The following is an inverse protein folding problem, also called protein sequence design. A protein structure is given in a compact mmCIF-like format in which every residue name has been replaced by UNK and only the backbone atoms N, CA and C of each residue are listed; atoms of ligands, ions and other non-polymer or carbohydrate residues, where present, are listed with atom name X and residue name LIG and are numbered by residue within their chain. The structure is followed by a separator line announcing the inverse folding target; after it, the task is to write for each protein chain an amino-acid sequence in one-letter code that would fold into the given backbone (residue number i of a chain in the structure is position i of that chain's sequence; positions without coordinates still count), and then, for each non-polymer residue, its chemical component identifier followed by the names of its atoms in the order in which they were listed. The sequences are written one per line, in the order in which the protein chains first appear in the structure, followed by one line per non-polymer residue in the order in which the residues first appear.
data_IF_402030891131
#
_entry.id   IF_402030891131
#
_cell.length_a   1.000
_cell.length_b   1.000
_cell.length_c   1.000
_cell.angle_alpha   90.00
_cell.angle_beta   90.00
_cell.angle_gamma   90.00
#
_symmetry.space_group_name_H-M   'P 1'
#
loop_
_entity.id
_entity.type
_entity.pdbx_description
1 polymer ?
#
# COMPACT_ATOMS: atom_id res chain seq x y z
N UNK A 1 30.23 8.72 6.54
CA UNK A 1 29.82 7.69 6.66
C UNK A 1 28.63 7.64 5.61
N UNK A 2 28.23 6.69 5.04
CA UNK A 2 26.80 6.51 4.04
C UNK A 2 25.61 6.61 5.12
N UNK A 3 25.16 7.14 4.30
CA UNK A 3 23.07 6.81 5.42
C UNK A 3 22.65 5.88 4.24
N UNK A 4 22.35 4.92 4.96
CA UNK A 4 21.31 4.08 4.74
C UNK A 4 19.81 4.25 5.23
N UNK A 5 19.36 3.74 3.84
CA UNK A 5 17.56 3.90 3.73
C UNK A 5 16.69 2.32 4.55
N UNK A 6 16.07 2.00 5.02
CA UNK A 6 15.58 0.62 4.86
C UNK A 6 13.71 1.01 4.71
N UNK A 7 13.31 0.58 3.57
CA UNK A 7 12.25 0.40 2.60
C UNK A 7 11.57 -0.52 4.13
N UNK A 8 10.26 -0.27 3.78
CA UNK A 8 9.26 -1.44 4.28
C UNK A 8 9.44 -2.94 4.25
N UNK A 9 8.83 -3.70 4.29
CA UNK A 9 8.20 -5.39 4.13
C UNK A 9 7.44 -5.66 2.97
N UNK A 10 7.21 -6.69 2.90
CA UNK A 10 6.33 -7.14 1.77
C UNK A 10 4.61 -6.75 2.62
N UNK A 11 3.82 -5.49 2.58
CA UNK A 11 2.38 -5.33 2.93
C UNK A 11 1.70 -6.77 2.39
N UNK A 12 1.87 -6.94 1.04
CA UNK A 12 1.04 -7.91 0.67
C UNK A 12 0.59 -9.21 1.42
N UNK A 13 2.02 -9.79 2.00
CA UNK A 13 2.02 -10.51 2.40
C UNK A 13 1.67 -10.63 3.93
N UNK A 14 1.89 -9.94 4.67
CA UNK A 14 1.50 -9.31 5.80
C UNK A 14 -0.57 -9.12 6.02
N UNK A 15 -0.32 -8.43 4.92
CA UNK A 15 -1.98 -8.58 4.86
C UNK A 15 -2.99 -9.93 4.43
N UNK A 16 -2.17 -10.78 3.54
CA UNK A 16 -2.57 -12.61 3.63
C UNK A 16 -2.76 -12.72 4.98
N UNK A 17 -1.55 -12.77 5.53
CA UNK A 17 -1.68 -13.81 7.20
C UNK A 17 -2.89 -12.97 7.88
N UNK A 18 -3.48 -12.02 7.77
CA UNK A 18 -3.79 -10.52 8.93
C UNK A 18 -5.64 -11.02 8.33
N UNK A 19 -5.96 -10.94 6.85
CA UNK A 19 -6.96 -11.10 6.23
C UNK A 19 -7.28 -12.11 5.44
N UNK A 20 -7.98 -13.35 5.71
CA UNK A 20 -8.25 -14.58 5.28
C UNK A 20 -8.83 -14.74 3.99
N UNK A 21 -9.54 -14.06 3.64
CA UNK A 21 -10.34 -13.07 2.03
C UNK A 21 -9.65 -13.30 1.19
N UNK A 22 -8.70 -13.83 0.48
CA UNK A 22 -6.99 -13.94 -0.90
C UNK A 22 -8.11 -14.36 -1.91
N UNK A 23 -9.56 -15.16 -1.79
CA UNK A 23 -9.86 -15.26 -3.42
C UNK A 23 -10.46 -14.36 -4.33
N UNK A 24 -9.99 -13.07 -4.17
CA UNK A 24 -10.48 -11.72 -4.76
C UNK A 24 -9.33 -11.82 -5.27
N UNK A 25 -8.99 -11.37 -6.63
CA UNK A 25 -7.75 -11.04 -7.46
C UNK A 25 -7.28 -9.54 -7.55
N UNK A 26 -8.10 -8.78 -6.87
CA UNK A 26 -8.12 -7.67 -6.43
C UNK A 26 -7.76 -7.17 -4.93
N UNK A 27 -7.45 -8.24 -3.80
CA UNK A 27 -7.54 -8.53 -2.81
C UNK A 27 -7.02 -7.14 -2.22
N UNK A 28 -6.04 -6.89 -2.52
CA UNK A 28 -4.60 -6.17 -1.82
C UNK A 28 -5.31 -4.68 -2.24
N UNK A 29 -6.16 -4.11 -3.50
CA UNK A 29 -6.91 -2.92 -3.33
C UNK A 29 -8.04 -2.80 -2.69
N UNK A 30 -8.69 -4.10 -2.52
CA UNK A 30 -10.13 -4.13 -1.79
C UNK A 30 -10.24 -3.99 -0.28
N UNK A 31 -8.75 -4.01 0.57
CA UNK A 31 -8.41 -4.37 1.71
C UNK A 31 -8.35 -2.58 1.83
N UNK A 32 -7.61 -1.68 1.12
CA UNK A 32 -7.87 -0.26 1.10
C UNK A 32 -9.27 0.10 1.37
N UNK A 33 -10.11 -0.28 0.86
CA UNK A 33 -11.87 0.02 1.01
C UNK A 33 -12.47 -0.49 2.23
N UNK A 34 -11.93 -1.68 2.44
CA UNK A 34 -13.15 -2.94 2.83
C UNK A 34 -12.14 -2.37 4.78
N UNK A 35 -11.14 -2.26 4.41
CA UNK A 35 -9.87 -2.35 6.19
C UNK A 35 -9.12 -1.56 6.21
N UNK A 36 -9.52 -0.16 5.84
CA UNK A 36 -8.65 0.97 5.47
C UNK A 36 -7.40 0.75 7.14
N UNK A 37 -7.93 0.95 7.89
CA UNK A 37 -7.48 0.47 9.49
C UNK A 37 -6.21 -0.57 9.40
N UNK A 38 -6.16 -1.07 8.49
CA UNK A 38 -5.43 -2.77 8.83
C UNK A 38 -4.06 -2.07 7.84
N UNK A 39 -4.58 -1.23 6.51
CA UNK A 39 -3.43 -0.42 6.29
C UNK A 39 -2.47 0.07 6.86
N UNK A 40 -3.34 0.93 7.06
CA UNK A 40 -2.27 2.40 8.32
C UNK A 40 -1.60 1.58 9.33
N UNK A 41 -2.55 0.26 10.22
CA UNK A 41 -1.61 -0.17 11.45
C UNK A 41 -0.38 -0.94 10.47
N UNK A 42 -0.12 -1.69 9.80
CA UNK A 42 0.79 -2.21 9.13
C UNK A 42 1.69 -1.60 8.44
N UNK A 43 1.63 0.23 7.90
CA UNK A 43 2.32 1.14 7.88
C UNK A 43 2.87 1.29 9.05
N UNK A 44 2.23 1.89 9.85
CA UNK A 44 2.99 2.14 11.57
C UNK A 44 4.27 1.00 11.85
N UNK A 45 3.43 -0.59 12.01
CA UNK A 45 4.42 -1.43 11.88
C UNK A 45 5.37 -1.91 11.69
N UNK A 46 5.94 -1.08 10.00
CA UNK A 46 7.13 -1.58 9.29
C UNK A 46 8.16 0.03 10.28
N UNK A 47 6.87 1.08 10.17
CA UNK A 47 7.88 2.08 11.22
C UNK A 47 8.22 2.06 12.47
N UNK A 48 7.42 1.55 12.99
CA UNK A 48 8.12 1.11 14.61
C UNK A 48 9.33 0.24 14.19
N UNK A 49 9.64 -0.53 13.20
CA UNK A 49 10.12 -1.70 13.10
C UNK A 49 11.76 -1.25 12.53
N UNK A 50 11.48 0.09 12.00
CA UNK A 50 13.03 1.09 11.68
C UNK A 50 12.85 1.45 10.43
N UNK A 51 11.45 1.35 9.36
CA UNK A 51 11.62 1.59 8.17
C UNK A 51 11.79 2.93 7.73
N UNK A 52 12.87 3.13 7.01
CA UNK A 52 13.15 4.89 6.79
C UNK A 52 11.62 5.09 5.82
N UNK A 53 11.88 4.49 4.78
CA UNK A 53 10.85 5.02 3.53
C UNK A 53 9.97 3.93 3.49
N UNK A 54 8.47 3.99 3.52
CA UNK A 54 7.03 2.99 3.14
C UNK A 54 6.51 3.24 1.99
N UNK A 55 6.09 2.17 1.43
CA UNK A 55 5.57 2.53 -0.13
C UNK A 55 3.87 2.47 0.29
N UNK A 56 3.21 2.85 -0.49
CA UNK A 56 2.10 3.13 -0.63
C UNK A 56 1.66 2.04 -1.43
N UNK A 57 0.35 1.75 -0.58
CA UNK A 57 -0.30 0.29 -0.98
C UNK A 57 -1.73 -0.18 -2.29
N UNK A 58 -0.82 0.89 -3.69
CA UNK A 58 -1.14 1.14 -5.00
C UNK A 58 -0.50 0.10 -6.04
N UNK A 59 -0.01 -1.05 -5.45
CA UNK A 59 0.27 -1.82 -6.64
C UNK A 59 -0.67 -2.08 -7.30
N UNK A 60 -1.87 -2.82 -7.07
CA UNK A 60 -3.05 -3.61 -7.40
C UNK A 60 -4.10 -2.28 -8.19
N UNK A 61 -3.80 -1.07 -7.67
CA UNK A 61 -4.85 0.04 -8.07
C UNK A 61 -4.33 0.59 -9.46
N UNK A 62 -4.35 -0.14 -10.62
CA UNK A 62 -4.27 0.24 -11.53
C UNK A 62 -5.37 0.57 -12.23
N UNK A 63 -5.78 1.59 -13.34
CA UNK A 63 -6.96 1.36 -14.43
C UNK A 63 -7.38 0.85 -14.80
N UNK A 64 -6.18 -0.83 -15.37
CA UNK A 64 -6.44 -1.76 -16.32
C UNK A 64 -6.66 -2.99 -15.66
N UNK A 65 -6.24 -2.62 -14.29
CA UNK A 65 -6.51 -4.02 -13.45
C UNK A 65 -8.20 -3.98 -12.35
N UNK A 66 -8.47 -2.56 -12.36
CA UNK A 66 -9.55 -2.40 -11.78
C UNK A 66 -10.82 -2.43 -12.80
N UNK A 67 -10.55 -1.49 -13.87
CA UNK A 67 -11.45 -2.25 -15.35
C UNK A 67 -12.26 -3.51 -15.09
N UNK A 68 -11.24 -4.45 -14.79
CA UNK A 68 -11.87 -5.87 -14.81
C UNK A 68 -12.39 -6.36 -14.01
N UNK A 69 -12.77 -5.51 -12.90
CA UNK A 69 -13.75 -5.70 -11.49
C UNK A 69 -15.03 -4.75 -12.05
N UNK A 70 -15.40 -3.68 -12.94
CA UNK A 70 -15.91 -2.48 -12.86
C UNK A 70 -15.55 -1.42 -11.45
N UNK A 71 -14.45 -1.53 -11.52
CA UNK A 71 -13.61 -0.55 -10.46
C UNK A 71 -13.03 0.63 -10.95
N UNK A 72 -12.97 1.15 -12.31
CA UNK A 72 -12.43 1.70 -12.91
C UNK A 72 -12.51 3.46 -12.25
N UNK A 73 -13.55 3.98 -11.81
CA UNK A 73 -14.20 4.79 -11.01
C UNK A 73 -13.44 5.25 -9.93
N UNK A 74 -13.14 4.23 -9.20
CA UNK A 74 -12.30 4.10 -7.95
C UNK A 74 -10.86 4.20 -8.01
N UNK A 75 -10.00 4.30 -9.41
CA UNK A 75 -8.96 4.98 -9.43
C UNK A 75 -7.92 5.87 -8.89
N UNK A 76 -8.50 6.86 -8.92
CA UNK A 76 -8.30 8.06 -8.42
C UNK A 76 -8.26 8.38 -7.01
N UNK A 77 -9.66 7.44 -5.96
CA UNK A 77 -10.07 7.43 -4.94
C UNK A 77 -8.86 6.54 -4.01
N UNK A 78 -8.91 5.12 -4.86
CA UNK A 78 -7.61 4.15 -4.34
C UNK A 78 -6.52 5.11 -4.15
N UNK A 79 -5.92 5.67 -4.80
CA UNK A 79 -4.70 6.41 -4.83
C UNK A 79 -4.37 7.29 -3.54
N UNK A 80 -5.75 7.67 -3.01
CA UNK A 80 -5.78 9.14 -2.39
C UNK A 80 -5.90 8.20 -0.95
N UNK A 81 -6.63 6.92 -0.92
CA UNK A 81 -6.41 6.31 0.35
C UNK A 81 -5.31 6.11 0.58
N UNK A 82 -4.23 5.08 -0.60
CA UNK A 82 -3.38 5.05 -0.49
C UNK A 82 -2.66 5.55 0.46
N UNK A 83 -2.37 6.58 -0.31
CA UNK A 83 -1.87 7.83 0.53
C UNK A 83 -1.69 8.58 1.61
N UNK A 84 -3.29 8.80 1.99
CA UNK A 84 -3.68 8.97 3.16
C UNK A 84 -3.34 8.13 4.39
N UNK A 85 -3.47 6.70 4.01
CA UNK A 85 -3.24 5.88 4.94
C UNK A 85 -1.88 5.94 5.30
N UNK A 86 -0.91 5.95 4.32
CA UNK A 86 0.76 6.11 4.94
C UNK A 86 1.03 7.50 5.46
N UNK A 87 0.09 8.59 4.99
CA UNK A 87 0.28 10.03 5.62
C UNK A 87 -0.29 10.11 7.64
N UNK A 88 -1.36 8.92 7.57
CA UNK A 88 -1.82 8.98 8.75
C UNK A 88 -0.72 7.78 9.25
N UNK A 89 -0.68 7.17 9.61
CA UNK A 89 0.72 6.42 9.89
C UNK A 89 1.91 7.21 10.41
N UNK A 90 2.51 7.64 9.57
CA UNK A 90 3.58 8.78 10.16
C UNK A 90 3.39 9.66 11.03
N UNK A 91 1.85 10.59 10.73
CA UNK A 91 1.31 11.19 11.65
C UNK A 91 1.25 10.53 13.14
N UNK A 92 0.54 9.45 13.15
CA UNK A 92 0.47 8.59 14.51
C UNK A 92 1.56 8.63 14.86
N UNK A 93 2.75 8.05 14.22
CA UNK A 93 4.06 7.54 15.19
C UNK A 93 4.88 8.17 15.57
N UNK A 94 4.68 10.00 15.11
CA UNK A 94 5.30 10.89 15.33
C UNK A 94 6.71 10.93 14.62
N UNK A 95 6.82 10.26 13.70
CA UNK A 95 8.16 10.09 12.86
C UNK A 95 8.23 11.20 11.71
N UNK A 96 7.17 12.35 11.76
CA UNK A 96 6.91 12.95 10.19
C UNK A 96 8.27 13.68 9.14
N UNK A 97 9.51 13.92 9.80
CA UNK A 97 10.84 14.21 9.86
C UNK A 97 11.76 13.25 9.47
N UNK A 98 11.60 11.27 9.67
CA UNK A 98 12.41 10.83 9.55
C UNK A 98 11.48 9.47 8.77
N UNK A 99 10.85 9.76 8.12
CA UNK A 99 9.88 8.26 7.23
C UNK A 99 9.64 9.07 5.88
N UNK A 100 9.82 8.36 4.52
CA UNK A 100 9.71 8.89 3.17
C UNK A 100 8.87 7.94 2.77
N UNK A 101 7.93 8.91 1.79
CA UNK A 101 6.45 7.88 1.18
C UNK A 101 6.94 7.66 -0.40
N UNK A 102 7.14 6.78 -0.78
CA UNK A 102 7.17 6.05 -1.93
C UNK A 102 6.06 5.47 -2.60
N UNK A 103 5.77 6.23 -3.76
CA UNK A 103 4.67 6.05 -4.83
C UNK A 103 5.12 4.77 -5.37
N UNK A 104 3.85 3.26 -5.34
CA UNK A 104 4.09 2.52 -5.99
C UNK A 104 3.47 2.22 -7.39
N UNK A 105 4.53 2.32 -8.22
CA UNK A 105 4.00 1.88 -9.62
C UNK A 105 4.26 0.31 -9.99
N UNK A 106 3.15 0.08 -10.28
CA UNK A 106 3.29 -1.07 -11.08
C UNK A 106 3.94 -1.47 -12.60
N UNK A 107 4.33 -2.79 -13.07
CA UNK A 107 4.67 -2.64 -14.33
C UNK A 107 3.46 -2.81 -15.12
N UNK A 108 3.61 -2.15 -16.61
CA UNK A 108 2.04 -2.47 -17.16
C UNK A 108 2.27 -4.17 -17.45
N UNK A 109 1.09 -4.63 -17.33
CA UNK A 109 0.50 -5.92 -17.80
C UNK A 109 1.80 -6.68 -19.01
N UNK A 110 2.45 -7.39 -19.02
CA UNK A 110 2.78 -7.80 -20.05
C UNK A 110 2.29 -8.26 -21.13
N UNK A 111 2.42 -7.66 -22.44
CA UNK A 111 1.47 -8.59 -23.69
C UNK A 111 1.70 -9.90 -23.36
N UNK A 112 1.02 -10.93 -23.38
CA UNK A 112 0.80 -12.29 -23.41
C UNK A 112 0.67 -11.86 -25.17
N UNK A 113 1.76 -11.98 -25.93
CA UNK A 113 1.81 -12.41 -27.51
C UNK A 113 1.80 -14.16 -27.69
#
# INVERSE_FOLDING_TARGET
MKQIMLLDGGMGQELVKRNSSTNDPLWSARVLLDNFKLVKDLHIEFINSGSSVITTNSYSCTPQRLKRYNLENEFKHLQRLAITAAKEAIMETGQNNKVKIAGCFSPLPGELF
#
